data_IF_492717575350
#
_entry.id   IF_492717575350
#
_cell.length_a   1.000
_cell.length_b   1.000
_cell.length_c   1.000
_cell.angle_alpha   90.00
_cell.angle_beta   90.00
_cell.angle_gamma   90.00
#
_symmetry.space_group_name_H-M   'P 1'
#
loop_
_entity.id
_entity.type
_entity.pdbx_description
1 polymer ?
#
# COMPACT_ATOMS: atom_id res chain seq x y z
N UNK A 1 -38.32 -30.32 -37.26
CA UNK A 1 -39.51 -29.21 -36.81
C UNK A 1 -39.02 -28.65 -35.36
N UNK A 2 -39.91 -27.24 -35.38
CA UNK A 2 -39.64 -26.50 -34.62
C UNK A 2 -39.40 -26.67 -32.72
N UNK A 3 -39.05 -26.26 -32.03
CA UNK A 3 -38.77 -26.70 -30.65
C UNK A 3 -40.16 -26.06 -29.70
N UNK A 4 -40.77 -27.05 -29.50
CA UNK A 4 -42.03 -26.28 -28.45
C UNK A 4 -41.49 -25.35 -27.53
N UNK A 5 -40.51 -25.15 -26.72
CA UNK A 5 -40.06 -23.68 -26.45
C UNK A 5 -38.70 -23.20 -26.57
N UNK A 6 -38.33 -22.02 -26.77
CA UNK A 6 -37.50 -21.35 -27.03
C UNK A 6 -36.18 -21.65 -26.32
N UNK A 7 -35.28 -22.25 -27.23
CA UNK A 7 -33.86 -22.31 -26.46
C UNK A 7 -33.32 -21.48 -25.59
N UNK A 8 -32.69 -21.54 -24.56
CA UNK A 8 -31.83 -20.08 -23.96
C UNK A 8 -30.78 -21.26 -23.69
N UNK A 9 -29.81 -19.94 -24.16
CA UNK A 9 -28.20 -20.37 -24.46
C UNK A 9 -27.28 -19.03 -23.35
N UNK A 10 -26.88 -19.84 -21.93
CA UNK A 10 -26.05 -18.61 -21.15
C UNK A 10 -24.71 -18.49 -22.07
N UNK A 11 -24.45 -17.45 -22.29
CA UNK A 11 -22.94 -16.63 -22.65
C UNK A 11 -22.06 -16.99 -21.43
N UNK A 12 -21.48 -17.67 -20.55
CA UNK A 12 -20.46 -17.56 -19.19
C UNK A 12 -19.36 -18.33 -19.43
N UNK A 13 -18.06 -17.97 -18.85
CA UNK A 13 -17.26 -18.94 -19.12
C UNK A 13 -16.99 -19.12 -17.41
N UNK A 14 -17.47 -19.52 -16.69
CA UNK A 14 -17.95 -20.39 -15.51
C UNK A 14 -17.28 -21.57 -15.46
N UNK A 15 -18.14 -22.68 -16.40
CA UNK A 15 -17.57 -23.87 -16.64
C UNK A 15 -16.40 -24.30 -17.43
N UNK A 16 -15.75 -22.91 -18.07
CA UNK A 16 -14.61 -23.56 -18.62
C UNK A 16 -13.24 -22.79 -17.99
N UNK A 17 -13.43 -21.66 -17.73
CA UNK A 17 -12.49 -20.71 -17.14
C UNK A 17 -13.09 -20.44 -15.83
N UNK A 18 -11.97 -20.79 -14.85
CA UNK A 18 -12.13 -20.18 -13.40
C UNK A 18 -11.14 -19.20 -12.95
N UNK A 19 -11.33 -17.78 -12.23
CA UNK A 19 -10.61 -17.47 -11.43
C UNK A 19 -11.28 -16.58 -10.55
N UNK A 20 -10.42 -16.82 -9.34
CA UNK A 20 -10.92 -16.34 -8.20
C UNK A 20 -10.66 -14.44 -7.75
N UNK A 21 -11.23 -14.02 -6.84
CA UNK A 21 -11.54 -12.63 -6.61
C UNK A 21 -9.82 -12.04 -6.19
N UNK A 22 -9.54 -13.38 -5.50
CA UNK A 22 -7.54 -12.93 -5.29
C UNK A 22 -6.95 -12.24 -6.71
N UNK A 23 -6.98 -13.58 -7.61
CA UNK A 23 -6.30 -13.18 -8.97
C UNK A 23 -6.76 -12.15 -9.89
N UNK A 24 -8.12 -11.50 -9.90
CA UNK A 24 -8.48 -10.69 -10.51
C UNK A 24 -7.95 -9.39 -9.68
N UNK A 25 -7.70 -9.26 -8.52
CA UNK A 25 -6.73 -7.95 -7.73
C UNK A 25 -5.67 -8.25 -7.82
N UNK A 26 -5.27 -9.22 -7.60
CA UNK A 26 -3.53 -9.26 -7.78
C UNK A 26 -3.11 -8.75 -9.25
N UNK A 27 -3.88 -8.97 -10.37
CA UNK A 27 -3.98 -8.91 -11.35
C UNK A 27 -4.47 -7.31 -11.96
N UNK A 28 -5.69 -6.72 -11.57
CA UNK A 28 -5.54 -5.40 -11.44
C UNK A 28 -4.96 -4.33 -10.56
N UNK A 29 -4.33 -4.99 -9.90
CA UNK A 29 -3.35 -3.88 -8.70
C UNK A 29 -2.11 -4.04 -9.66
N UNK A 30 -0.97 -4.57 -10.22
CA UNK A 30 -0.32 -4.44 -11.57
C UNK A 30 -1.10 -3.19 -12.48
N UNK A 31 -2.07 -3.65 -12.72
CA UNK A 31 -2.50 -2.78 -14.27
C UNK A 31 -2.69 -1.37 -13.37
N UNK A 32 -2.95 -1.33 -12.67
CA UNK A 32 -3.52 0.60 -11.66
C UNK A 32 -2.16 0.47 -11.63
N UNK A 33 -1.09 0.19 -10.66
CA UNK A 33 0.35 1.06 -11.10
C UNK A 33 0.69 1.07 -12.60
N UNK A 34 0.92 0.78 -13.27
CA UNK A 34 0.58 0.78 -14.56
C UNK A 34 0.32 1.86 -15.45
N UNK A 35 -1.38 2.18 -14.74
CA UNK A 35 -2.26 2.98 -15.09
C UNK A 35 -2.91 3.73 -14.39
N UNK A 36 -2.32 4.29 -13.33
CA UNK A 36 -2.89 5.09 -12.39
C UNK A 36 -4.25 6.17 -12.80
N UNK A 37 -5.50 5.94 -12.48
CA UNK A 37 -5.99 7.62 -12.12
C UNK A 37 -5.83 8.66 -11.86
N UNK A 38 -6.28 9.72 -11.86
CA UNK A 38 -5.98 11.13 -11.54
C UNK A 38 -6.23 11.49 -10.29
N UNK A 39 -7.48 11.06 -10.41
CA UNK A 39 -7.85 11.59 -8.58
C UNK A 39 -7.57 10.41 -7.78
N UNK A 40 -6.29 9.95 -7.64
CA UNK A 40 -5.81 8.73 -6.82
C UNK A 40 -5.29 9.67 -5.44
N UNK A 41 -6.05 9.78 -4.42
CA UNK A 41 -5.46 10.19 -3.19
C UNK A 41 -5.08 9.81 -2.25
N UNK A 42 -4.94 8.70 -2.29
CA UNK A 42 -3.38 7.69 -1.86
C UNK A 42 -3.09 6.76 -2.30
N UNK A 43 -1.90 5.35 -1.66
CA UNK A 43 -1.31 4.56 -2.72
C UNK A 43 -2.34 3.31 -2.64
N UNK A 44 -2.77 2.59 -3.83
CA UNK A 44 -3.92 2.05 -3.64
C UNK A 44 -3.21 0.39 -3.23
N UNK A 45 -2.62 0.29 -1.78
CA UNK A 45 -1.77 -1.26 -1.18
C UNK A 45 -3.51 -1.90 -0.19
N UNK A 46 -4.86 -1.78 -0.61
CA UNK A 46 -5.61 -2.23 0.04
C UNK A 46 -6.02 -4.24 -0.30
N UNK A 47 -6.25 -4.67 0.51
CA UNK A 47 -6.33 -5.96 0.33
C UNK A 47 -7.62 -6.63 0.87
N UNK A 48 -8.39 -7.58 0.60
CA UNK A 48 -9.38 -8.40 0.95
C UNK A 48 -9.53 -9.05 2.01
N UNK A 49 -10.33 -8.40 3.26
CA UNK A 49 -10.06 -9.25 4.36
C UNK A 49 -11.70 -9.81 4.13
N UNK A 50 -11.48 -11.33 4.84
CA UNK A 50 -12.20 -12.33 4.91
C UNK A 50 -13.16 -12.15 6.28
N UNK A 51 -12.80 -11.49 7.32
CA UNK A 51 -13.58 -11.14 8.53
C UNK A 51 -14.17 -10.05 8.41
N UNK A 52 -15.38 -10.54 8.47
CA UNK A 52 -17.08 -9.07 8.47
C UNK A 52 -15.98 -7.94 9.80
N UNK A 53 -15.74 -8.85 10.54
CA UNK A 53 -15.54 -7.61 11.87
C UNK A 53 -13.86 -6.88 11.87
N UNK A 54 -13.17 -7.62 11.20
CA UNK A 54 -12.09 -6.68 10.79
C UNK A 54 -11.89 -5.94 9.83
N UNK A 55 -12.96 -6.32 8.67
CA UNK A 55 -13.51 -5.06 7.87
C UNK A 55 -14.23 -4.00 8.66
N UNK A 56 -15.11 -4.37 8.89
CA UNK A 56 -15.72 -3.10 9.96
C UNK A 56 -14.80 -2.24 10.61
N UNK A 57 -13.63 -2.71 11.60
CA UNK A 57 -12.84 -1.99 12.68
C UNK A 57 -11.68 -1.11 11.57
N UNK A 58 -11.54 -1.64 10.19
CA UNK A 58 -11.20 -1.04 9.33
C UNK A 58 -11.94 -0.08 8.50
N UNK A 59 -12.94 0.02 8.30
CA UNK A 59 -14.13 0.83 7.47
C UNK A 59 -13.98 2.08 8.62
N UNK A 60 -14.30 2.12 10.14
CA UNK A 60 -14.19 3.07 11.06
C UNK A 60 -13.36 3.62 11.31
N UNK A 61 -11.98 2.84 11.55
CA UNK A 61 -11.00 3.39 11.74
C UNK A 61 -9.63 3.99 10.78
N UNK A 62 -10.08 3.33 9.39
CA UNK A 62 -9.47 3.96 8.21
C UNK A 62 -9.84 4.51 7.01
N UNK A 63 -11.30 4.78 7.22
CA UNK A 63 -12.15 5.50 6.12
C UNK A 63 -13.27 6.71 7.10
N UNK A 64 -13.82 6.34 8.02
CA UNK A 64 -14.96 7.08 8.23
C UNK A 64 -14.01 8.24 9.49
N UNK A 65 -13.43 7.71 10.67
CA UNK A 65 -12.35 8.17 11.61
C UNK A 65 -11.54 9.48 11.00
N UNK A 66 -10.79 9.25 9.55
CA UNK A 66 -10.04 9.90 9.04
C UNK A 66 -11.52 11.01 7.98
N UNK A 67 -12.33 10.64 7.11
CA UNK A 67 -12.93 11.49 6.60
C UNK A 67 -13.45 12.82 7.57
N UNK A 68 -14.23 12.25 9.05
CA UNK A 68 -14.80 13.03 9.64
C UNK A 68 -14.05 14.12 10.13
N UNK A 69 -12.88 13.49 10.80
CA UNK A 69 -11.43 14.80 10.52
C UNK A 69 -11.36 15.81 9.55
N UNK A 70 -11.30 15.31 8.77
CA UNK A 70 -11.03 16.34 7.30
C UNK A 70 -12.58 17.36 7.01
N UNK A 71 -13.67 16.58 7.00
CA UNK A 71 -15.16 17.56 6.98
C UNK A 71 -14.76 18.49 8.18
N UNK A 72 -14.44 17.81 9.79
CA UNK A 72 -13.88 19.03 10.58
C UNK A 72 -13.12 20.26 10.32
N UNK A 73 -12.09 19.66 9.93
CA UNK A 73 -10.70 20.75 9.26
C UNK A 73 -11.49 21.61 8.44
N UNK A 74 -12.26 21.60 7.66
CA UNK A 74 -13.17 21.85 6.20
C UNK A 74 -13.73 22.75 6.85
N UNK A 75 -14.94 22.57 8.23
CA UNK A 75 -15.56 23.41 8.62
C UNK A 75 -14.97 24.50 9.63
N UNK A 76 -13.81 24.13 10.05
CA UNK A 76 -12.55 25.21 10.25
C UNK A 76 -12.28 26.25 9.75
N UNK A 77 -11.95 26.27 8.42
CA UNK A 77 -11.20 27.02 6.95
C UNK A 77 -12.83 27.39 6.41
N UNK A 78 -14.02 27.10 7.00
CA UNK A 78 -14.97 27.66 5.99
C UNK A 78 -15.04 27.04 4.69
N UNK A 79 -14.61 25.80 4.70
CA UNK A 79 -14.65 25.40 3.20
C UNK A 79 -16.02 23.94 3.38
N UNK A 80 -16.50 23.69 2.32
CA UNK A 80 -17.81 22.73 2.66
C UNK A 80 -16.90 21.61 2.72
N UNK A 81 -17.95 20.81 3.44
CA UNK A 81 -17.00 19.09 3.99
C UNK A 81 -17.54 18.36 3.16
N UNK A 82 -17.42 17.39 2.62
CA UNK A 82 -17.63 16.53 1.75
C UNK A 82 -17.08 15.11 1.68
N UNK A 83 -16.14 14.77 2.62
CA UNK A 83 -15.64 13.73 2.40
C UNK A 83 -16.31 12.21 3.03
N UNK A 84 -17.18 12.96 4.04
CA UNK A 84 -17.88 11.65 4.67
C UNK A 84 -19.19 11.17 3.87
N UNK A 85 -19.31 12.35 2.51
CA UNK A 85 -20.37 11.88 1.61
C UNK A 85 -19.62 10.92 0.42
N UNK A 86 -18.51 11.05 -0.05
CA UNK A 86 -17.78 10.45 -0.44
C UNK A 86 -18.01 8.85 0.25
N UNK A 87 -17.54 9.01 1.43
CA UNK A 87 -17.26 7.26 2.09
C UNK A 87 -18.55 7.02 2.38
N UNK A 88 -19.39 7.46 2.43
CA UNK A 88 -20.74 7.30 2.47
C UNK A 88 -21.25 6.62 1.25
N UNK A 89 -20.89 7.24 -0.06
CA UNK A 89 -21.51 6.64 -1.03
C UNK A 89 -20.72 5.09 -1.79
N UNK A 90 -19.53 4.76 -0.83
CA UNK A 90 -18.56 4.02 -1.70
C UNK A 90 -19.05 2.96 -0.42
N UNK A 91 -19.54 2.91 0.88
CA UNK A 91 -20.02 2.04 1.47
C UNK A 91 -20.82 1.43 0.88
N UNK A 92 -22.16 2.45 0.07
CA UNK A 92 -23.63 1.76 -0.46
C UNK A 92 -23.08 1.03 -1.61
N UNK A 93 -22.51 1.25 -2.34
CA UNK A 93 -21.89 0.46 -3.69
C UNK A 93 -21.15 -0.39 -3.04
N UNK A 94 -20.31 -0.96 -1.87
CA UNK A 94 -19.50 -1.88 -1.65
C UNK A 94 -20.91 -2.88 -1.09
N UNK A 95 -21.41 -2.39 -0.53
CA UNK A 95 -23.08 -3.61 0.17
C UNK A 95 -23.89 -3.65 -0.58
N UNK A 96 -24.17 -2.86 -1.75
CA UNK A 96 -24.69 -3.84 -3.23
C UNK A 96 -23.91 -4.63 -3.94
N UNK A 97 -22.57 -4.46 -4.62
CA UNK A 97 -21.40 -5.57 -4.34
C UNK A 97 -21.29 -6.85 -4.18
N UNK A 98 -21.34 -6.81 -2.47
CA UNK A 98 -20.97 -7.82 -1.35
C UNK A 98 -22.12 -8.75 -1.99
N UNK A 99 -23.35 -8.82 -2.10
CA UNK A 99 -24.30 -9.99 -2.56
C UNK A 99 -23.62 -10.27 -3.69
N UNK A 100 -22.93 -9.72 -4.95
CA UNK A 100 -23.11 -10.50 -5.83
C UNK A 100 -20.89 -11.26 -5.89
N UNK A 101 -20.37 -10.87 -5.38
CA UNK A 101 -19.08 -10.92 -5.03
C UNK A 101 -19.02 -12.13 -4.48
N UNK A 102 -19.60 -12.12 -3.08
CA UNK A 102 -19.31 -13.02 -1.31
C UNK A 102 -19.73 -14.39 -2.17
N UNK A 103 -21.18 -14.32 -2.72
CA UNK A 103 -21.86 -15.38 -3.34
C UNK A 103 -21.46 -16.17 -4.45
N UNK A 104 -21.09 -17.65 -4.26
CA UNK A 104 -20.71 -18.34 -5.34
C UNK A 104 -21.88 -18.90 -6.22
N UNK A 105 -22.10 -17.64 -7.81
CA UNK A 105 -22.86 -18.31 -8.70
C UNK A 105 -22.49 -19.15 -9.61
N UNK A 106 -23.28 -20.40 -9.74
CA UNK A 106 -23.15 -21.50 -11.00
C UNK A 106 -23.99 -21.11 -12.12
N UNK A 107 -23.19 -21.01 -13.06
CA UNK A 107 -23.91 -20.57 -14.27
C UNK A 107 -24.10 -21.22 -15.21
N UNK A 108 -24.57 -22.75 -15.48
CA UNK A 108 -24.97 -23.27 -16.40
C UNK A 108 -24.79 -23.21 -18.29
N UNK A 109 -23.71 -23.28 -18.76
CA UNK A 109 -23.24 -22.48 -20.30
C UNK A 109 -23.29 -24.51 -21.29
N UNK A 110 -23.56 -25.33 -20.58
CA UNK A 110 -23.92 -26.85 -21.57
C UNK A 110 -24.46 -26.63 -23.06
N UNK A 111 -25.70 -25.93 -22.85
CA UNK A 111 -26.02 -25.86 -24.51
C UNK A 111 -25.30 -25.01 -25.48
N UNK A 112 -24.78 -23.83 -24.77
CA UNK A 112 -23.64 -22.56 -25.46
C UNK A 112 -22.60 -23.91 -25.44
N UNK A 113 -22.12 -24.59 -25.09
CA UNK A 113 -20.67 -25.32 -25.31
C UNK A 113 -21.03 -26.02 -26.36
N UNK A 114 -22.37 -26.81 -26.15
CA UNK A 114 -22.89 -27.66 -27.29
C UNK A 114 -22.57 -26.89 -28.78
N UNK A 115 -23.25 -25.81 -28.82
CA UNK A 115 -23.36 -25.18 -30.20
C UNK A 115 -21.58 -24.93 -30.84
N UNK A 116 -20.28 -25.07 -29.92
CA UNK A 116 -19.46 -24.44 -30.26
C UNK A 116 -18.54 -25.73 -30.96
N UNK A 117 -19.35 -27.28 -30.27
CA UNK A 117 -19.32 -28.44 -31.02
C UNK A 117 -19.81 -28.53 -32.75
N UNK A 118 -21.06 -28.25 -32.65
CA UNK A 118 -21.86 -28.74 -33.60
C UNK A 118 -21.54 -28.26 -34.52
N UNK A 119 -21.34 -27.01 -35.16
CA UNK A 119 -20.87 -25.76 -36.08
C UNK A 119 -20.59 -26.55 -36.97
N UNK A 120 -20.60 -26.19 -38.32
CA UNK A 120 -19.87 -26.55 -39.54
C UNK A 120 -18.36 -25.74 -38.96
N UNK A 121 -17.15 -26.30 -39.87
CA UNK A 121 -15.89 -25.18 -39.70
C UNK A 121 -15.83 -24.02 -40.28
N UNK A 122 -16.63 -23.57 -41.28
CA UNK A 122 -17.14 -22.08 -41.45
C UNK A 122 -17.32 -21.24 -40.14
N UNK A 123 -18.43 -22.05 -39.70
CA UNK A 123 -19.01 -20.91 -38.31
C UNK A 123 -18.22 -21.29 -37.09
N UNK A 124 -17.42 -22.05 -36.87
CA UNK A 124 -16.47 -21.98 -36.22
C UNK A 124 -15.57 -21.00 -36.38
N UNK A 125 -14.89 -20.99 -37.44
CA UNK A 125 -13.50 -20.04 -38.00
C UNK A 125 -14.35 -18.65 -37.63
N UNK A 126 -15.68 -18.09 -37.72
CA UNK A 126 -15.94 -16.74 -37.94
C UNK A 126 -16.86 -16.10 -36.61
N UNK A 127 -17.19 -17.47 -35.94
CA UNK A 127 -17.70 -17.49 -34.55
C UNK A 127 -17.19 -18.11 -33.22
N UNK A 128 -16.03 -17.95 -33.37
CA UNK A 128 -14.56 -18.69 -32.46
C UNK A 128 -15.98 -18.73 -30.85
N UNK A 129 -16.02 -19.50 -30.68
CA UNK A 129 -16.69 -20.53 -28.82
C UNK A 129 -15.61 -20.62 -28.07
N UNK A 130 -13.90 -19.94 -28.41
CA UNK A 130 -13.00 -20.30 -27.07
C UNK A 130 -12.28 -19.36 -25.85
N UNK A 131 -13.18 -19.35 -25.58
CA UNK A 131 -13.06 -18.83 -24.03
C UNK A 131 -11.40 -18.83 -23.50
N UNK A 132 -10.60 -19.42 -23.75
CA UNK A 132 -9.16 -20.02 -23.75
C UNK A 132 -8.20 -19.05 -24.43
N UNK A 133 -8.76 -18.90 -25.37
CA UNK A 133 -7.96 -17.19 -26.14
C UNK A 133 -7.58 -16.00 -25.22
N UNK A 134 -8.76 -15.82 -24.63
CA UNK A 134 -9.12 -14.49 -23.74
C UNK A 134 -8.10 -14.24 -23.00
N UNK A 135 -6.94 -13.61 -22.83
CA UNK A 135 -6.09 -13.84 -21.94
C UNK A 135 -6.50 -12.66 -21.07
N UNK A 136 -6.49 -12.99 -19.80
CA UNK A 136 -7.19 -12.80 -18.28
C UNK A 136 -6.55 -10.78 -18.03
N UNK A 137 -5.45 -11.21 -18.01
CA UNK A 137 -4.83 -9.56 -17.93
C UNK A 137 -4.63 -8.72 -18.65
N UNK A 138 -4.94 -9.32 -19.82
CA UNK A 138 -4.88 -7.96 -21.01
C UNK A 138 -6.39 -7.64 -21.20
N UNK A 139 -7.63 -8.44 -20.69
CA UNK A 139 -8.78 -8.20 -20.79
C UNK A 139 -9.21 -6.63 -19.85
N UNK A 140 -8.45 -7.06 -18.62
CA UNK A 140 -8.99 -6.46 -16.96
C UNK A 140 -8.11 -5.31 -17.78
N UNK A 141 -7.25 -5.13 -18.26
CA UNK A 141 -6.31 -3.90 -18.67
C UNK A 141 -7.13 -3.01 -19.92
N UNK A 142 -7.62 -3.79 -20.92
CA UNK A 142 -8.40 -2.61 -21.90
C UNK A 142 -10.13 -2.36 -21.05
N UNK A 143 -10.38 -3.31 -19.89
CA UNK A 143 -11.77 -2.72 -19.19
C UNK A 143 -11.18 -1.38 -18.37
N UNK A 144 -10.01 -1.60 -17.83
CA UNK A 144 -9.32 -0.32 -17.18
C UNK A 144 -9.26 0.66 -17.53
N UNK A 145 -8.65 0.49 -18.88
CA UNK A 145 -7.70 1.79 -19.86
C UNK A 145 -9.31 2.12 -20.81
N UNK A 146 -10.88 1.50 -21.18
CA UNK A 146 -12.00 1.72 -21.66
C UNK A 146 -12.74 2.71 -20.23
N UNK A 147 -12.51 2.08 -18.51
CA UNK A 147 -13.21 3.18 -18.20
C UNK A 147 -12.38 3.94 -17.64
N UNK A 148 -11.31 4.18 -17.57
CA UNK A 148 -10.28 5.68 -17.32
C UNK A 148 -11.22 6.42 -18.77
N UNK A 149 -10.93 5.97 -19.89
CA UNK A 149 -11.40 7.02 -21.02
C UNK A 149 -13.10 7.60 -21.07
N UNK A 150 -13.16 6.34 -21.33
CA UNK A 150 -15.35 7.04 -21.21
C UNK A 150 -16.08 6.70 -20.31
N UNK A 151 -15.43 6.41 -18.76
CA UNK A 151 -16.37 6.74 -17.42
C UNK A 151 -15.93 7.52 -16.78
N UNK A 152 -14.58 7.38 -16.62
CA UNK A 152 -14.17 8.74 -16.36
C UNK A 152 -13.64 9.86 -17.35
N UNK A 153 -13.42 9.78 -18.26
CA UNK A 153 -13.26 10.63 -19.01
C UNK A 153 -11.67 11.61 -18.89
N UNK A 154 -10.66 10.81 -18.35
CA UNK A 154 -9.59 10.76 -18.16
C UNK A 154 -8.60 10.17 -19.26
N UNK A 155 -7.77 11.48 -20.29
CA UNK A 155 -6.64 10.98 -21.27
C UNK A 155 -5.91 9.99 -20.92
N UNK A 156 -5.46 9.57 -22.41
CA UNK A 156 -4.14 8.58 -21.67
C UNK A 156 -2.62 9.34 -22.17
N UNK A 157 -3.19 10.32 -22.31
CA UNK A 157 -1.67 11.34 -22.10
C UNK A 157 -1.14 12.04 -20.90
N UNK A 158 -2.26 11.85 -19.57
CA UNK A 158 -1.82 11.78 -18.32
C UNK A 158 -1.28 10.94 -17.51
N UNK A 159 -1.11 9.70 -18.14
CA UNK A 159 -0.60 8.53 -17.59
C UNK A 159 1.22 9.05 -16.79
N UNK A 160 1.99 9.70 -17.73
CA UNK A 160 3.21 10.21 -17.21
C UNK A 160 3.22 11.09 -15.99
N UNK A 161 2.18 12.07 -15.80
CA UNK A 161 2.26 12.64 -14.66
C UNK A 161 1.25 11.74 -13.51
N UNK A 162 0.16 10.62 -13.74
CA UNK A 162 -0.43 9.95 -12.83
C UNK A 162 0.69 8.96 -12.51
N UNK A 163 1.88 8.69 -12.60
CA UNK A 163 2.53 7.43 -12.57
C UNK A 163 3.36 8.13 -11.20
N UNK A 164 3.73 9.37 -11.78
CA UNK A 164 4.93 10.19 -11.23
C UNK A 164 4.12 10.66 -9.21
N UNK A 165 2.82 11.02 -9.69
CA UNK A 165 1.91 10.94 -8.53
C UNK A 165 1.95 9.62 -7.78
N UNK A 166 1.82 8.70 -8.02
CA UNK A 166 1.81 7.81 -7.93
C UNK A 166 2.90 7.14 -6.96
N UNK A 167 4.54 7.72 -7.47
CA UNK A 167 5.55 7.00 -7.00
C UNK A 167 5.82 7.95 -5.63
N UNK A 168 5.16 9.26 -5.95
CA UNK A 168 4.94 10.03 -4.69
C UNK A 168 4.29 9.74 -3.65
N UNK A 169 3.15 9.13 -3.89
CA UNK A 169 1.76 8.73 -2.62
C UNK A 169 2.62 7.21 -2.34
N UNK A 170 3.34 6.38 -2.59
CA UNK A 170 4.15 5.48 -2.41
C UNK A 170 4.93 5.24 -1.08
N UNK A 171 5.78 6.53 -1.33
CA UNK A 171 6.89 7.04 -0.39
C UNK A 171 6.30 7.68 0.67
N UNK A 172 4.58 8.69 0.47
CA UNK A 172 4.53 9.23 1.52
C UNK A 172 3.57 7.83 2.47
N UNK A 173 2.59 7.13 1.87
CA UNK A 173 2.30 5.57 2.01
C UNK A 173 3.21 4.95 2.90
N UNK A 174 5.10 4.91 2.30
CA UNK A 174 5.42 3.83 3.45
C UNK A 174 6.31 4.74 4.80
N UNK A 175 6.39 5.93 4.17
CA UNK A 175 6.89 7.16 5.60
C UNK A 175 5.81 7.18 6.56
N UNK A 176 4.40 7.08 6.22
CA UNK A 176 3.22 6.89 6.81
C UNK A 176 3.13 6.18 7.86
N UNK A 177 3.38 4.98 7.12
CA UNK A 177 3.22 3.45 7.89
C UNK A 177 4.38 3.56 8.94
N UNK A 178 5.79 3.62 8.28
CA UNK A 178 7.20 3.80 9.60
C UNK A 178 6.26 4.56 11.15
N UNK A 179 5.94 5.52 10.43
CA UNK A 179 5.42 6.59 11.37
C UNK A 179 4.46 6.42 12.69
N UNK A 180 3.14 5.95 12.06
CA UNK A 180 2.19 4.88 12.57
C UNK A 180 2.55 3.59 13.49
N UNK A 181 3.38 3.32 12.82
CA UNK A 181 4.23 1.69 13.74
C UNK A 181 5.18 2.03 14.94
N UNK A 182 5.74 3.13 14.63
CA UNK A 182 6.71 3.56 15.45
C UNK A 182 5.97 4.41 16.57
N UNK A 183 4.84 4.98 16.25
CA UNK A 183 4.42 6.02 17.28
C UNK A 183 3.12 5.06 18.18
N UNK A 184 2.93 3.57 17.46
CA UNK A 184 2.29 2.77 17.92
C UNK A 184 3.31 1.77 19.03
N UNK A 185 4.48 1.18 18.83
CA UNK A 185 5.65 0.92 19.16
C UNK A 185 5.66 1.91 20.91
N UNK A 186 5.71 3.09 20.43
CA UNK A 186 6.52 4.32 21.68
C UNK A 186 4.96 4.11 22.61
N UNK A 187 3.92 4.47 22.21
CA UNK A 187 2.62 4.16 22.61
C UNK A 187 2.53 2.62 23.70
N UNK A 188 2.88 1.70 23.62
CA UNK A 188 2.71 0.45 23.98
C UNK A 188 3.99 0.15 25.10
N UNK A 189 5.02 1.11 24.53
CA UNK A 189 6.39 1.16 25.25
C UNK A 189 6.05 2.04 27.08
N UNK A 190 5.63 3.03 26.58
CA UNK A 190 5.58 4.50 27.37
C UNK A 190 4.29 3.96 28.26
N UNK A 191 3.04 3.21 28.04
CA UNK A 191 1.88 2.40 28.63
C UNK A 191 1.62 0.95 29.73
N UNK A 192 2.83 0.46 28.80
CA UNK A 192 2.93 -1.20 29.22
C UNK A 192 4.22 -1.44 30.17
N UNK A 193 4.19 -1.70 31.05
CA UNK A 193 5.67 -1.76 32.34
C UNK A 193 6.22 -2.99 31.51
N UNK A 194 5.43 -4.09 30.93
CA UNK A 194 5.26 -5.31 30.88
C UNK A 194 5.88 -5.26 29.34
N UNK A 195 5.97 -4.58 28.35
CA UNK A 195 6.50 -4.33 27.12
C UNK A 195 7.60 -3.71 27.00
N UNK A 196 7.79 -2.32 27.97
CA UNK A 196 9.51 -2.00 28.49
C UNK A 196 10.30 -2.50 28.73
N UNK A 197 9.80 -3.58 30.21
CA UNK A 197 10.83 -4.55 30.78
C UNK A 197 11.32 -5.66 29.65
N UNK A 198 10.47 -6.02 28.24
CA UNK A 198 10.67 -7.23 27.35
C UNK A 198 11.27 -6.89 26.44
N UNK A 199 11.33 -5.30 26.22
CA UNK A 199 12.11 -4.22 25.14
C UNK A 199 13.52 -4.25 25.46
N UNK A 200 13.79 -4.08 27.55
CA UNK A 200 14.67 -3.18 27.31
C UNK A 200 15.57 -4.75 27.54
N UNK A 201 14.71 -5.89 28.14
CA UNK A 201 16.08 -7.33 27.85
C UNK A 201 15.87 -7.67 26.45
N UNK A 202 15.54 -7.45 25.51
CA UNK A 202 15.65 -7.56 23.90
C UNK A 202 16.64 -6.96 23.59
N UNK A 203 17.16 -5.96 23.92
CA UNK A 203 17.86 -4.44 23.52
C UNK A 203 19.17 -4.53 23.98
N UNK A 204 18.79 -5.01 25.31
CA UNK A 204 20.14 -5.50 26.38
C UNK A 204 20.57 -6.58 25.54
N UNK A 205 20.16 -7.77 25.39
CA UNK A 205 20.56 -9.04 24.87
C UNK A 205 21.39 -8.48 23.30
N UNK A 206 20.35 -7.81 22.50
CA UNK A 206 20.76 -7.58 20.98
C UNK A 206 22.53 -6.46 20.83
N UNK A 207 22.51 -5.88 22.23
CA UNK A 207 23.92 -5.50 22.68
C UNK A 207 24.75 -6.57 22.46
N UNK A 208 24.69 -7.57 23.62
CA UNK A 208 25.30 -8.54 23.68
C UNK A 208 25.89 -9.40 22.96
N UNK A 209 25.35 -9.04 21.65
CA UNK A 209 25.81 -10.28 20.33
C UNK A 209 27.37 -9.28 19.95
N UNK A 210 28.19 -9.90 19.88
CA UNK A 210 29.35 -9.73 19.40
C UNK A 210 29.40 -8.89 17.90
N UNK A 211 28.67 -9.20 16.82
CA UNK A 211 28.88 -8.13 15.64
C UNK A 211 28.33 -7.05 15.77
N UNK A 212 27.16 -6.69 16.49
CA UNK A 212 26.37 -5.40 16.71
C UNK A 212 27.49 -4.27 17.64
N UNK A 213 28.21 -5.21 19.00
CA UNK A 213 29.12 -4.42 19.98
C UNK A 213 30.12 -4.27 18.91
N UNK A 214 30.98 -4.83 17.89
CA UNK A 214 31.54 -4.49 16.86
C UNK A 214 31.08 -3.31 15.98
N UNK A 215 29.91 -3.20 15.38
CA UNK A 215 29.10 -1.95 14.66
C UNK A 215 29.31 -0.87 15.40
N UNK A 216 28.88 -1.11 16.48
CA UNK A 216 28.41 0.15 17.79
C UNK A 216 29.81 0.76 18.09
N UNK A 217 31.33 -0.31 18.21
CA UNK A 217 32.49 0.48 18.56
C UNK A 217 32.50 1.52 17.09
N UNK A 218 32.64 0.61 16.30
CA UNK A 218 33.70 1.35 14.88
C UNK A 218 32.41 2.42 14.77
N UNK A 219 31.66 2.81 14.70
CA UNK A 219 30.75 4.03 14.68
C UNK A 219 31.15 5.26 15.52
N UNK A 220 31.29 4.71 16.82
CA UNK A 220 31.94 5.85 17.50
C UNK A 220 33.35 6.56 17.26
N UNK A 221 34.33 5.16 16.99
CA UNK A 221 35.50 5.45 16.48
C UNK A 221 35.81 6.61 15.47
N UNK A 222 34.55 6.37 14.47
CA UNK A 222 34.39 7.79 13.44
C UNK A 222 33.83 8.66 14.00
N UNK A 223 32.76 8.72 14.64
CA UNK A 223 32.35 10.22 15.24
C UNK A 223 33.67 10.96 16.08
N UNK A 224 34.33 10.08 16.42
CA UNK A 224 35.65 10.63 17.95
C UNK A 224 36.97 11.62 16.70
N UNK A 225 37.01 10.38 16.18
CA UNK A 225 38.07 10.69 14.72
C UNK A 225 37.65 12.40 13.98
N UNK A 226 36.27 12.29 13.51
CA UNK A 226 36.17 13.35 13.06
C UNK A 226 35.96 14.74 13.73
N UNK A 227 35.59 14.46 15.31
CA UNK A 227 35.35 15.61 16.25
C UNK A 227 37.53 15.46 16.54
N UNK A 228 37.56 14.91 16.42
CA UNK A 228 39.49 15.49 16.55
C UNK A 228 40.14 15.96 15.74
N UNK A 229 39.70 15.74 14.32
CA UNK A 229 39.86 16.17 13.32
C UNK A 229 39.59 18.17 12.65
N UNK A 230 38.44 18.23 13.85
CA UNK A 230 37.72 19.53 13.68
C UNK A 230 37.87 20.63 14.56
N UNK A 231 38.60 19.55 15.77
CA UNK A 231 39.23 20.47 17.16
C UNK A 231 40.80 21.41 16.93
N UNK A 232 40.35 22.12 17.43
CA UNK A 232 41.51 23.08 17.12
C UNK A 232 43.19 23.09 17.33
N UNK A 233 43.85 23.30 17.67
CA UNK A 233 45.25 22.79 17.53
C UNK A 233 45.84 23.51 18.48
N UNK A 234 46.12 22.16 19.41
CA UNK A 234 46.21 22.58 20.93
C UNK A 234 48.18 23.31 21.03
N UNK A 235 47.84 24.64 21.42
CA UNK A 235 49.23 24.98 21.64
C UNK A 235 50.52 24.37 22.92
N UNK A 236 51.31 23.70 22.54
CA UNK A 236 52.31 23.55 23.36
C UNK A 236 53.21 24.38 24.04
N UNK A 237 52.50 24.76 25.53
CA UNK A 237 53.21 25.56 26.41
C UNK A 237 54.38 24.93 26.56
N UNK A 238 55.31 26.16 25.90
CA UNK A 238 57.01 25.74 26.43
C UNK A 238 57.19 25.54 28.11
N UNK A 239 58.43 24.57 28.81
CA UNK A 239 58.87 24.50 29.77
C UNK A 239 59.47 25.72 30.52
N UNK A 240 58.95 26.42 31.77
CA UNK A 240 58.96 27.27 32.54
C UNK A 240 60.70 27.15 33.10
N UNK A 241 61.49 28.53 32.18
CA UNK A 241 62.94 28.34 32.87
C UNK A 241 62.41 29.00 34.46
N UNK A 242 63.30 28.40 35.40
CA UNK A 242 63.44 29.14 36.36
C UNK A 242 64.53 29.98 36.52
N UNK A 243 64.52 31.20 37.09
CA UNK A 243 65.96 31.96 37.02
C UNK A 243 65.95 32.48 38.95
N UNK A 244 67.30 32.19 38.91
CA UNK A 244 68.31 32.03 40.67
C UNK A 244 68.47 33.48 41.01
N UNK A 245 67.97 34.10 41.81
CA UNK A 245 67.96 35.41 42.21
C UNK A 245 67.35 35.94 43.73
N UNK A 246 67.61 35.18 44.31
CA UNK A 246 67.21 36.08 46.14
C UNK A 246 67.76 35.14 46.97
N UNK A 247 69.41 35.38 47.26
CA UNK A 247 69.44 34.86 48.60
C UNK A 247 69.88 36.01 49.41
N UNK A 248 69.89 36.08 50.87
CA UNK A 248 70.03 37.39 51.72
C UNK A 248 68.35 38.33 51.61
N UNK A 249 68.69 39.33 52.87
CA UNK A 249 68.80 38.96 54.73
C UNK A 249 67.63 39.33 55.15
N UNK A 250 66.92 38.98 56.24
CA UNK A 250 67.73 38.59 57.48
C UNK A 250 66.47 37.95 58.49
N UNK A 251 67.18 37.84 59.85
CA UNK A 251 66.59 37.32 61.02
C UNK A 251 65.20 37.55 60.97
#
# INVERSE_FOLDING_TARGET
>A
SRPKEVPVYNLTASAVKKMTWKEVLDIGRKIIYDYPFEMTVWYPDGNIRASKFMHNMCVIFLHFLPAYLIDFLMLIFFQKPFMVHIHKRIQNGLLLLQYFTTRRWVFHSSKFLALGEDGNRVDKDLFSIDFSQVVEEQYLKDCLLGGRQYCMKEPLSSLPRCRRILKVLYVVDKLWSIFFYGLLLWLVYSYSETARYVLDTITEYIRTVPVIRTLSKSSMIVEEGLHALNSPPIKKTSPIKSNPLHRHFIE
#
